data_IF_231363673981
#
_entry.id   IF_231363673981
#
_cell.length_a   1.000
_cell.length_b   1.000
_cell.length_c   1.000
_cell.angle_alpha   90.00
_cell.angle_beta   90.00
_cell.angle_gamma   90.00
#
_symmetry.space_group_name_H-M   'P 1'
#
loop_
_entity.id
_entity.type
_entity.pdbx_description
1 polymer ?
#
# COMPACT_ATOMS: atom_id res chain seq x y z
N UNK A 1 20.01 25.78 9.03
CA UNK A 1 18.94 24.43 8.45
C UNK A 1 18.61 23.92 9.74
N UNK A 2 16.90 23.41 9.28
CA UNK A 2 16.61 22.41 10.44
C UNK A 2 17.23 21.01 10.26
N UNK A 3 17.12 19.97 11.35
CA UNK A 3 18.13 18.74 10.91
C UNK A 3 16.74 17.92 10.88
N UNK A 4 16.95 17.21 9.73
CA UNK A 4 15.91 16.11 9.12
C UNK A 4 16.03 14.82 10.10
N UNK A 5 14.57 14.20 11.12
CA UNK A 5 15.22 13.40 11.73
C UNK A 5 14.74 12.28 11.35
N UNK A 6 14.84 10.83 11.46
CA UNK A 6 14.83 9.35 11.19
C UNK A 6 13.45 9.34 11.26
N UNK A 7 12.52 10.08 12.02
CA UNK A 7 11.07 10.36 12.18
C UNK A 7 10.55 11.03 11.28
N UNK A 8 11.39 12.47 10.24
CA UNK A 8 10.69 12.98 10.19
C UNK A 8 10.58 12.28 8.34
N UNK A 9 11.85 11.90 8.02
CA UNK A 9 12.50 10.83 7.14
C UNK A 9 11.10 9.79 6.66
N UNK A 10 11.01 8.81 7.88
CA UNK A 10 10.21 7.78 7.80
C UNK A 10 8.89 8.53 7.56
N UNK A 11 8.02 9.46 7.86
CA UNK A 11 6.96 9.92 7.76
C UNK A 11 6.89 10.64 6.20
N UNK A 12 7.82 11.32 5.83
CA UNK A 12 7.97 11.70 4.45
C UNK A 12 7.65 10.56 3.38
N UNK A 13 8.33 9.34 3.87
CA UNK A 13 8.33 7.99 2.65
C UNK A 13 7.00 7.41 2.95
N UNK A 14 6.30 7.25 4.01
CA UNK A 14 5.59 6.64 4.46
C UNK A 14 3.98 7.24 3.70
N UNK A 15 4.05 8.82 3.50
CA UNK A 15 2.97 9.85 2.59
C UNK A 15 3.12 9.08 1.28
N UNK A 16 4.53 9.15 0.80
CA UNK A 16 5.00 8.88 -0.71
C UNK A 16 3.98 7.77 -0.93
N UNK A 17 4.41 6.61 -0.33
CA UNK A 17 3.87 5.53 -0.33
C UNK A 17 2.47 5.22 0.10
N UNK A 18 1.83 6.06 0.60
CA UNK A 18 0.41 5.81 0.99
C UNK A 18 -0.75 6.01 -0.61
N UNK A 19 0.16 6.99 -1.15
CA UNK A 19 -0.05 7.46 -2.08
C UNK A 19 -0.38 6.88 -3.55
N UNK A 20 1.15 6.15 -3.26
CA UNK A 20 0.99 5.36 -4.30
C UNK A 20 0.54 3.84 -3.86
N UNK A 21 0.16 3.34 -3.17
CA UNK A 21 -0.60 2.46 -2.43
C UNK A 21 -1.94 2.77 -3.28
N UNK A 22 -2.72 3.32 -2.95
CA UNK A 22 -4.38 4.05 -3.10
C UNK A 22 -4.05 4.21 -5.06
N UNK A 23 -3.19 4.67 -5.55
CA UNK A 23 -3.45 4.87 -6.85
C UNK A 23 -3.20 3.35 -7.62
N UNK A 24 -2.44 2.32 -6.80
CA UNK A 24 -2.36 0.72 -7.12
C UNK A 24 -3.28 -0.02 -6.86
N UNK A 25 -4.09 0.07 -5.88
CA UNK A 25 -5.34 0.24 -5.36
C UNK A 25 -6.62 -0.15 -6.50
N UNK A 26 -6.61 1.34 -6.99
CA UNK A 26 -7.75 1.83 -7.58
C UNK A 26 -7.79 1.27 -9.25
N UNK A 27 -6.04 0.84 -9.76
CA UNK A 27 -6.07 0.75 -10.81
C UNK A 27 -6.52 -0.59 -11.13
N UNK A 28 -6.12 -1.80 -9.91
CA UNK A 28 -6.40 -3.45 -9.10
C UNK A 28 -7.98 -3.04 -9.49
N UNK A 29 -8.27 -2.09 -9.13
CA UNK A 29 -10.40 -2.36 -8.77
C UNK A 29 -10.70 -1.97 -10.09
N UNK A 30 -10.06 -1.33 -10.96
CA UNK A 30 -10.61 -0.82 -12.51
C UNK A 30 -10.43 -2.26 -13.62
N UNK A 31 -9.28 -2.88 -13.11
CA UNK A 31 -8.80 -4.24 -13.87
C UNK A 31 -10.05 -4.98 -13.30
N UNK A 32 -9.96 -5.47 -12.24
CA UNK A 32 -11.13 -6.33 -11.74
C UNK A 32 -12.58 -6.01 -11.84
N UNK A 33 -13.05 -4.75 -12.18
CA UNK A 33 -14.39 -4.08 -12.59
C UNK A 33 -14.51 -4.91 -14.31
N UNK A 34 -12.85 -4.21 -14.95
CA UNK A 34 -12.89 -4.69 -16.39
C UNK A 34 -13.56 -6.18 -16.61
N UNK A 35 -12.50 -6.60 -15.88
CA UNK A 35 -12.65 -8.62 -16.77
C UNK A 35 -14.46 -8.78 -15.94
N UNK A 36 -14.92 -8.46 -14.70
CA UNK A 36 -16.50 -8.84 -14.36
C UNK A 36 -17.37 -8.38 -15.61
N UNK A 37 -16.94 -7.13 -15.95
CA UNK A 37 -17.57 -6.50 -17.66
C UNK A 37 -17.56 -7.53 -18.50
N UNK A 38 -16.98 -7.64 -19.03
CA UNK A 38 -16.17 -8.39 -20.16
C UNK A 38 -15.93 -10.16 -19.76
N UNK A 39 -17.15 -10.72 -19.23
CA UNK A 39 -17.04 -11.93 -18.96
C UNK A 39 -16.52 -13.07 -20.71
N UNK A 40 -15.77 -13.92 -20.40
CA UNK A 40 -15.02 -14.61 -21.77
C UNK A 40 -16.34 -15.60 -22.14
N UNK A 41 -16.37 -14.35 -23.52
CA UNK A 41 -16.96 -15.19 -25.27
C UNK A 41 -16.74 -16.64 -25.02
N UNK A 42 -17.71 -16.91 -25.19
CA UNK A 42 -17.97 -18.90 -25.70
C UNK A 42 -15.88 -19.44 -25.54
N UNK A 43 -15.53 -19.86 -24.85
CA UNK A 43 -13.80 -20.81 -25.30
C UNK A 43 -13.01 -20.02 -24.58
N UNK A 44 -13.05 -18.57 -24.31
CA UNK A 44 -12.11 -18.18 -23.72
C UNK A 44 -11.86 -18.48 -21.84
N UNK A 45 -10.63 -18.17 -21.30
CA UNK A 45 -11.02 -19.22 -19.57
C UNK A 45 -10.41 -17.72 -18.96
N UNK A 46 -11.58 -17.18 -18.47
CA UNK A 46 -10.41 -15.98 -16.96
C UNK A 46 -9.80 -16.67 -16.13
N UNK A 47 -9.22 -17.45 -16.27
CA UNK A 47 -9.01 -18.36 -14.70
C UNK A 47 -7.57 -17.98 -15.13
N UNK A 48 -6.30 -17.61 -15.74
CA UNK A 48 -5.34 -16.89 -15.69
C UNK A 48 -5.34 -14.87 -15.87
N UNK A 49 -6.67 -14.34 -15.97
CA UNK A 49 -6.62 -12.71 -15.26
C UNK A 49 -7.25 -13.28 -14.13
N UNK A 50 -7.99 -13.88 -13.38
CA UNK A 50 -8.15 -13.82 -12.39
C UNK A 50 -7.15 -14.56 -11.35
N UNK A 51 -6.00 -15.12 -11.53
CA UNK A 51 -4.99 -15.41 -11.00
C UNK A 51 -4.01 -14.49 -11.04
N UNK A 52 -3.87 -13.45 -11.98
CA UNK A 52 -3.24 -12.05 -11.95
C UNK A 52 -3.42 -11.03 -10.87
N UNK A 53 -4.86 -10.75 -11.11
CA UNK A 53 -5.70 -9.73 -9.87
C UNK A 53 -5.42 -10.09 -8.66
N UNK A 54 -5.52 -11.71 -8.20
CA UNK A 54 -5.09 -12.50 -7.01
C UNK A 54 -3.58 -12.05 -6.51
N UNK A 55 -2.73 -11.75 -7.44
CA UNK A 55 -1.02 -11.90 -7.15
C UNK A 55 -1.17 -10.57 -6.65
N UNK A 56 -1.86 -9.60 -7.77
CA UNK A 56 -1.56 -8.32 -7.25
C UNK A 56 -2.30 -7.77 -6.03
N UNK A 57 -3.23 -8.53 -5.91
CA UNK A 57 -3.94 -7.77 -4.66
C UNK A 57 -3.27 -8.25 -3.98
N UNK A 58 -2.64 -9.49 -3.23
CA UNK A 58 -2.14 -10.09 -2.57
C UNK A 58 -0.38 -9.40 -1.99
N UNK A 59 -0.07 -8.98 -3.25
CA UNK A 59 1.22 -7.98 -2.99
C UNK A 59 0.75 -6.38 -2.53
N UNK A 60 -0.39 -5.93 -2.66
CA UNK A 60 -0.86 -4.76 -2.28
C UNK A 60 -1.40 -4.80 -0.88
N UNK A 61 -1.74 -6.09 -0.25
CA UNK A 61 -2.04 -6.42 0.98
C UNK A 61 -0.77 -6.23 1.96
N UNK A 62 0.19 -7.36 1.51
CA UNK A 62 1.49 -6.96 2.03
C UNK A 62 2.21 -5.76 2.43
N UNK A 63 2.35 -4.98 1.39
CA UNK A 63 2.80 -3.62 1.08
C UNK A 63 1.51 -2.83 2.32
N UNK A 64 0.06 -2.96 2.39
CA UNK A 64 -0.55 -2.36 3.07
C UNK A 64 0.15 -2.31 4.56
N UNK A 65 0.37 -3.05 5.08
CA UNK A 65 0.97 -4.38 6.56
C UNK A 65 2.15 -3.72 6.30
N UNK A 66 2.88 -3.06 5.76
CA UNK A 66 4.20 -2.88 5.39
C UNK A 66 4.10 -1.31 6.32
N UNK A 67 2.99 -0.62 5.30
CA UNK A 67 2.62 0.89 5.52
C UNK A 67 1.86 0.77 7.46
N UNK A 68 1.62 0.11 7.52
CA UNK A 68 0.59 0.16 8.68
C UNK A 68 1.98 -0.05 9.98
N UNK A 69 2.39 -1.01 9.54
CA UNK A 69 3.53 -1.27 10.50
C UNK A 69 4.65 0.60 10.36
N UNK A 70 4.82 0.69 9.88
CA UNK A 70 5.68 2.01 9.49
C UNK A 70 4.89 3.34 10.47
N UNK A 71 3.42 3.36 10.05
CA UNK A 71 3.17 4.20 10.97
C UNK A 71 2.90 3.98 12.81
N UNK A 72 2.66 2.43 12.91
CA UNK A 72 3.09 2.40 14.15
C UNK A 72 4.54 2.87 14.87
N UNK A 73 5.74 2.66 14.10
CA UNK A 73 7.04 3.13 14.21
C UNK A 73 7.23 4.57 14.49
N UNK A 74 6.70 5.50 13.37
CA UNK A 74 6.45 6.63 13.58
C UNK A 74 6.01 7.14 15.08
N UNK A 75 4.97 6.80 15.57
CA UNK A 75 4.36 7.03 16.57
C UNK A 75 5.24 6.49 18.06
N UNK A 76 5.63 5.21 17.60
CA UNK A 76 6.82 4.51 19.21
C UNK A 76 7.82 5.54 18.94
N UNK A 77 8.79 6.28 17.90
CA UNK A 77 9.72 7.61 17.53
C UNK A 77 9.21 8.30 18.39
N UNK A 78 7.72 9.25 18.10
CA UNK A 78 7.69 10.26 18.76
C UNK A 78 7.14 10.10 20.33
N UNK A 79 7.06 8.79 21.06
CA UNK A 79 6.44 8.56 22.17
C UNK A 79 8.12 7.91 23.19
N UNK A 80 9.50 7.63 22.86
CA UNK A 80 10.64 7.96 22.74
C UNK A 80 10.70 9.19 23.16
N UNK A 81 11.00 10.09 22.22
CA UNK A 81 11.65 11.42 21.75
C UNK A 81 10.86 12.37 23.66
N UNK A 82 9.47 12.14 23.57
CA UNK A 82 8.82 12.28 24.85
C UNK A 82 9.53 12.56 26.41
N UNK A 83 9.69 11.06 26.10
CA UNK A 83 10.37 10.18 27.62
C UNK A 83 11.56 10.81 28.07
N UNK A 84 12.67 11.20 27.14
CA UNK A 84 14.11 11.28 26.59
C UNK A 84 14.30 12.62 27.22
N UNK A 85 13.22 13.71 27.40
CA UNK A 85 13.04 15.26 28.00
C UNK A 85 12.56 15.44 29.31
N UNK A 86 12.48 14.33 29.86
CA UNK A 86 11.95 14.95 31.53
C UNK A 86 12.89 14.37 32.23
#
# INVERSE_FOLDING_TARGET
MAQVTARDALTYSLKREQAQFAEEAERLAKQAAYIAANPAATGRTISGDIARLLQEATFLLKRAATIEAGLEAVELMGAEAITTEQ
#
